data_IF_453244652289
#
_entry.id   IF_453244652289
#
_cell.length_a   1.000
_cell.length_b   1.000
_cell.length_c   1.000
_cell.angle_alpha   90.00
_cell.angle_beta   90.00
_cell.angle_gamma   90.00
#
_symmetry.space_group_name_H-M   'P 1'
#
loop_
_entity.id
_entity.type
_entity.pdbx_description
1 polymer ?
#
# COMPACT_ATOMS: atom_id res chain seq x y z
N UNK A 1 -32.77 16.89 7.53
CA UNK A 1 -32.94 18.06 7.21
C UNK A 1 -32.18 18.38 5.89
N UNK A 2 -32.32 19.13 4.67
CA UNK A 2 -32.12 19.35 3.79
C UNK A 2 -30.59 20.27 3.65
N UNK A 3 -29.46 19.39 3.40
CA UNK A 3 -28.20 19.92 3.28
C UNK A 3 -28.09 20.77 1.84
N UNK A 4 -28.55 22.17 2.06
CA UNK A 4 -28.24 22.97 0.89
C UNK A 4 -27.41 24.08 0.94
N UNK A 5 -26.21 24.01 -0.07
CA UNK A 5 -24.99 24.84 -0.05
C UNK A 5 -25.86 26.23 0.10
N UNK A 6 -25.26 27.29 0.87
CA UNK A 6 -25.76 28.74 0.87
C UNK A 6 -24.53 29.48 0.28
N UNK A 7 -24.85 30.34 -0.55
CA UNK A 7 -23.62 31.44 -1.14
C UNK A 7 -23.36 32.62 -0.12
N UNK A 8 -22.34 33.52 -0.01
CA UNK A 8 -21.45 33.88 0.47
C UNK A 8 -21.01 33.26 2.27
N UNK A 9 -21.09 32.02 2.45
CA UNK A 9 -20.55 31.91 3.74
C UNK A 9 -19.69 30.66 3.07
N UNK A 10 -18.13 30.32 3.81
CA UNK A 10 -17.22 29.42 2.92
C UNK A 10 -17.71 28.26 2.89
N UNK A 11 -17.72 27.44 1.92
CA UNK A 11 -17.94 26.02 1.34
C UNK A 11 -17.28 25.32 2.53
N UNK A 12 -16.46 25.21 2.77
CA UNK A 12 -15.26 24.37 3.90
C UNK A 12 -15.77 24.08 5.03
N UNK A 13 -16.63 25.60 5.78
CA UNK A 13 -17.08 24.96 7.00
C UNK A 13 -18.75 25.28 6.59
N UNK A 14 -18.98 24.90 5.49
CA UNK A 14 -20.34 24.12 5.26
C UNK A 14 -20.18 23.06 5.76
N UNK A 15 -19.73 22.05 4.67
CA UNK A 15 -19.12 20.94 4.50
C UNK A 15 -18.48 20.55 6.35
N UNK A 16 -17.48 20.86 7.23
CA UNK A 16 -17.69 20.58 8.05
C UNK A 16 -19.04 20.64 8.46
N UNK A 17 -19.45 21.41 9.22
CA UNK A 17 -21.13 21.76 10.16
C UNK A 17 -21.65 20.31 9.30
N UNK A 18 -22.05 19.80 7.90
CA UNK A 18 -22.29 19.04 7.99
C UNK A 18 -21.97 17.54 8.22
N UNK A 19 -20.40 17.49 7.76
CA UNK A 19 -19.89 16.12 8.67
C UNK A 19 -19.87 16.22 10.24
N UNK A 20 -20.30 17.32 10.78
CA UNK A 20 -20.73 17.02 12.24
C UNK A 20 -21.78 16.46 12.65
N UNK A 21 -22.98 16.73 11.98
CA UNK A 21 -24.27 16.20 11.93
C UNK A 21 -24.44 14.67 10.77
N UNK A 22 -23.73 14.37 10.21
CA UNK A 22 -23.83 12.82 9.44
C UNK A 22 -22.88 11.97 9.93
N UNK A 23 -21.64 12.16 10.48
CA UNK A 23 -20.86 11.26 10.79
C UNK A 23 -21.16 10.78 12.55
N UNK A 24 -20.93 9.21 12.70
CA UNK A 24 -21.01 8.53 13.70
C UNK A 24 -20.03 9.56 14.89
N UNK A 25 -20.27 9.70 16.28
CA UNK A 25 -19.61 10.23 17.35
C UNK A 25 -18.18 9.84 17.12
N UNK A 26 -18.00 8.27 17.10
CA UNK A 26 -16.64 8.13 16.55
C UNK A 26 -15.82 7.88 15.51
N UNK A 27 -16.45 9.03 14.24
CA UNK A 27 -15.88 8.96 13.12
C UNK A 27 -14.80 10.18 13.69
N UNK A 28 -13.61 9.89 12.77
CA UNK A 28 -12.52 11.05 12.67
C UNK A 28 -13.08 12.79 11.94
N UNK A 29 -13.40 13.48 12.53
CA UNK A 29 -13.71 14.80 11.77
C UNK A 29 -12.93 15.70 11.54
N UNK A 30 -12.86 16.55 9.89
CA UNK A 30 -11.87 17.11 9.21
C UNK A 30 -11.80 18.47 10.05
N UNK A 31 -12.46 19.28 11.06
CA UNK A 31 -12.54 20.07 11.98
C UNK A 31 -11.60 19.37 13.16
N UNK A 32 -11.37 18.68 13.75
CA UNK A 32 -11.07 17.92 15.25
C UNK A 32 -9.93 17.35 14.73
N UNK A 33 -9.19 17.94 13.28
CA UNK A 33 -7.52 17.06 12.87
C UNK A 33 -6.57 17.77 13.44
N UNK A 34 -5.38 17.07 13.88
CA UNK A 34 -4.28 17.26 14.54
C UNK A 34 -3.29 18.42 13.57
N UNK A 35 -3.65 18.43 11.79
CA UNK A 35 -2.98 19.36 11.33
C UNK A 35 -2.11 18.84 10.22
N UNK A 36 -1.01 19.35 10.16
CA UNK A 36 0.24 18.78 9.38
C UNK A 36 1.24 19.40 9.78
N UNK A 37 2.25 17.97 9.75
CA UNK A 37 3.60 18.62 10.38
C UNK A 37 4.28 19.84 9.87
N UNK A 38 4.25 20.04 8.54
CA UNK A 38 4.57 21.62 8.26
C UNK A 38 3.11 22.71 8.13
N UNK A 39 3.12 23.80 9.13
CA UNK A 39 2.04 24.28 8.82
C UNK A 39 1.75 24.92 7.50
N UNK A 40 0.93 25.37 6.87
CA UNK A 40 0.00 25.67 5.56
C UNK A 40 -0.82 26.80 6.12
N UNK A 41 -0.09 27.61 5.13
CA UNK A 41 -1.55 28.88 5.19
C UNK A 41 -2.62 28.13 4.53
N UNK A 42 -3.99 28.71 5.01
CA UNK A 42 -4.78 28.01 4.27
C UNK A 42 -5.63 29.45 3.11
N UNK A 43 -5.56 28.05 2.10
CA UNK A 43 -6.38 29.37 1.11
C UNK A 43 -7.83 29.82 1.12
N UNK A 44 -8.43 30.81 1.21
CA UNK A 44 -9.67 30.81 1.60
C UNK A 44 -10.37 30.37 0.36
N UNK A 45 -9.90 30.37 -1.19
CA UNK A 45 -10.50 30.23 -2.01
C UNK A 45 -10.69 28.25 -2.40
N UNK A 46 -9.60 27.60 -1.30
CA UNK A 46 -9.55 26.52 -1.45
C UNK A 46 -10.98 25.82 -0.49
N UNK A 47 -11.56 25.42 -1.63
CA UNK A 47 -12.96 24.47 -1.54
C UNK A 47 -12.86 22.96 -0.33
N UNK A 48 -12.19 22.18 -0.80
CA UNK A 48 -11.62 20.98 -0.49
C UNK A 48 -11.45 20.87 1.57
N UNK A 49 -11.38 19.39 1.63
CA UNK A 49 -11.38 19.70 3.44
C UNK A 49 -9.87 18.94 3.16
N UNK A 50 -9.44 18.91 4.46
CA UNK A 50 -7.95 18.12 4.76
C UNK A 50 -7.70 16.71 4.18
N UNK A 51 -8.59 16.39 4.40
CA UNK A 51 -8.44 14.81 3.65
C UNK A 51 -8.75 14.77 2.87
N UNK A 52 -9.55 14.79 1.59
CA UNK A 52 -10.12 15.83 0.25
C UNK A 52 -8.71 15.88 -0.17
N UNK A 53 -7.82 16.89 -0.02
CA UNK A 53 -6.73 17.28 0.09
C UNK A 53 -5.40 16.35 0.02
N UNK A 54 -5.47 15.92 0.94
CA UNK A 54 -4.36 14.18 1.20
C UNK A 54 -4.66 13.78 0.07
N UNK A 55 -6.00 13.09 -0.05
CA UNK A 55 -6.49 11.79 -1.22
C UNK A 55 -5.71 12.58 -2.09
N UNK A 56 -6.48 13.84 -2.48
CA UNK A 56 -5.51 14.59 -4.08
C UNK A 56 -3.65 14.06 -4.18
N UNK A 57 -3.25 15.10 -3.62
CA UNK A 57 -1.51 14.94 -3.21
C UNK A 57 -1.27 13.38 -3.46
N UNK A 58 -1.88 12.10 -2.57
CA UNK A 58 -1.19 10.79 -3.30
C UNK A 58 -1.83 10.69 -4.49
N UNK A 59 -3.40 10.41 -5.14
CA UNK A 59 -3.35 10.30 -6.31
C UNK A 59 -2.20 11.14 -7.61
N UNK A 60 -2.15 12.57 -7.33
CA UNK A 60 -1.34 13.08 -8.23
C UNK A 60 0.18 12.60 -7.94
N UNK A 61 1.01 11.89 -6.83
CA UNK A 61 1.92 11.76 -6.83
C UNK A 61 3.01 10.68 -7.91
N UNK A 62 4.23 11.01 -7.91
CA UNK A 62 4.75 9.53 -8.98
C UNK A 62 4.72 8.50 -8.58
N UNK A 63 5.07 8.55 -6.97
CA UNK A 63 4.86 7.23 -6.72
C UNK A 63 3.68 6.38 -6.69
N UNK A 64 2.58 7.25 -6.42
CA UNK A 64 1.44 6.38 -6.59
C UNK A 64 1.14 5.97 -8.20
N UNK A 65 1.70 6.51 -9.19
CA UNK A 65 1.64 5.96 -10.33
C UNK A 65 2.75 5.11 -11.20
N UNK A 66 3.27 4.92 -9.68
CA UNK A 66 4.29 4.05 -9.66
C UNK A 66 3.81 2.37 -9.48
N UNK A 67 2.57 2.42 -8.95
CA UNK A 67 1.71 1.21 -8.75
C UNK A 67 1.36 0.79 -9.46
N UNK A 68 1.35 1.28 -10.44
CA UNK A 68 0.47 0.25 -12.18
C UNK A 68 1.84 -0.64 -12.30
N UNK A 69 3.00 -0.58 -12.46
CA UNK A 69 3.89 -0.61 -13.06
C UNK A 69 5.17 -1.71 -11.45
N UNK A 70 4.35 -2.34 -10.54
CA UNK A 70 4.67 -2.80 -9.54
C UNK A 70 3.60 -3.98 -9.63
N UNK A 71 4.22 -5.68 -9.35
CA UNK A 71 3.32 -6.66 -8.91
C UNK A 71 3.03 -6.59 -7.47
N UNK A 72 2.12 -7.62 -7.33
CA UNK A 72 1.35 -7.76 -6.14
C UNK A 72 1.99 -9.07 -5.59
N UNK A 73 2.06 -9.90 -5.67
CA UNK A 73 2.26 -11.48 -5.38
C UNK A 73 3.01 -12.55 -6.65
N UNK A 74 2.16 -12.07 -7.83
CA UNK A 74 2.90 -13.44 -8.68
C UNK A 74 3.40 -12.13 -9.80
N UNK A 75 4.83 -12.69 -9.95
CA UNK A 75 5.87 -11.76 -10.29
C UNK A 75 5.85 -11.95 -11.98
N UNK A 76 5.49 -11.02 -12.32
CA UNK A 76 4.62 -11.05 -13.60
C UNK A 76 4.43 -12.08 -14.40
N UNK A 77 3.22 -12.74 -14.40
CA UNK A 77 2.93 -13.77 -15.29
C UNK A 77 2.54 -13.13 -16.76
N UNK A 78 2.73 -13.88 -17.60
CA UNK A 78 2.37 -13.31 -18.91
C UNK A 78 0.88 -13.23 -19.14
N UNK A 79 0.57 -12.12 -19.24
CA UNK A 79 -1.05 -11.58 -19.82
C UNK A 79 -1.38 -10.38 -19.19
N UNK A 80 -2.45 -9.72 -20.13
CA UNK A 80 -3.20 -8.67 -19.71
C UNK A 80 -3.87 -8.13 -18.43
N UNK A 81 -4.18 -8.93 -17.98
CA UNK A 81 -4.97 -9.29 -16.91
C UNK A 81 -4.83 -9.47 -15.11
N UNK A 82 -3.79 -9.60 -15.02
CA UNK A 82 -3.20 -9.87 -13.83
C UNK A 82 -2.84 -8.66 -13.08
N UNK A 83 -3.52 -8.44 -11.39
CA UNK A 83 -3.43 -7.54 -10.73
C UNK A 83 -2.14 -6.75 -10.32
N UNK A 84 -1.58 -5.53 -10.17
CA UNK A 84 -1.02 -5.12 -10.18
C UNK A 84 -1.30 -4.18 -8.96
N UNK A 85 -0.54 -3.65 -7.97
CA UNK A 85 -0.44 -2.96 -6.82
C UNK A 85 -1.76 -1.82 -6.92
N UNK A 86 -1.58 -1.53 -8.26
CA UNK A 86 -2.69 -0.40 -8.23
C UNK A 86 -3.84 -0.52 -8.01
N UNK A 87 -4.12 -1.61 -8.71
CA UNK A 87 -5.24 -2.45 -8.68
C UNK A 87 -6.17 -2.84 -7.55
N UNK A 88 -5.04 -3.67 -6.77
CA UNK A 88 -5.34 -3.62 -5.26
C UNK A 88 -5.45 -2.83 -4.45
N UNK A 89 -4.68 -1.22 -4.43
CA UNK A 89 -5.06 -0.01 -3.54
C UNK A 89 -6.67 0.31 -3.67
N UNK A 90 -6.93 0.44 -5.12
CA UNK A 90 -8.30 0.76 -5.44
C UNK A 90 -8.85 -0.18 -4.95
N UNK A 91 -9.03 -1.30 -4.85
CA UNK A 91 -9.75 -2.51 -4.58
C UNK A 91 -10.40 -2.75 -2.78
N UNK A 92 -8.92 -2.35 -2.40
CA UNK A 92 -8.72 -1.83 -0.79
C UNK A 92 -9.89 -0.55 -0.78
N UNK A 93 -9.53 0.39 -1.38
CA UNK A 93 -10.08 1.68 -1.26
C UNK A 93 -11.67 1.62 -1.33
N UNK A 94 -12.03 0.87 -2.45
CA UNK A 94 -13.50 0.11 -2.69
C UNK A 94 -14.06 -0.05 -1.55
N UNK A 95 -13.69 -1.50 -0.69
CA UNK A 95 -13.81 -1.86 0.42
C UNK A 95 -14.12 -1.53 1.54
N UNK A 96 -12.99 -0.64 1.87
CA UNK A 96 -12.67 0.53 3.22
C UNK A 96 -13.78 1.55 3.17
N UNK A 97 -13.90 2.13 1.92
CA UNK A 97 -15.15 2.80 1.66
C UNK A 97 -16.54 2.60 1.57
N UNK A 98 -16.80 1.18 1.36
CA UNK A 98 -17.93 0.45 1.64
C UNK A 98 -18.30 0.54 3.32
N UNK A 99 -17.57 -0.06 3.75
CA UNK A 99 -17.35 -0.15 4.84
C UNK A 99 -17.49 1.00 5.77
N UNK A 100 -16.27 2.04 5.60
CA UNK A 100 -16.73 3.76 6.31
C UNK A 100 -18.43 3.87 6.26
N UNK A 101 -18.54 4.36 5.14
CA UNK A 101 -19.94 4.74 4.49
C UNK A 101 -21.36 3.87 5.36
N UNK A 102 -20.85 2.41 5.59
CA UNK A 102 -22.43 1.67 6.29
C UNK A 102 -21.94 2.24 7.99
N UNK A 103 -20.86 1.92 8.12
CA UNK A 103 -20.73 2.58 9.55
C UNK A 103 -20.39 4.05 10.18
N UNK A 104 -20.84 5.21 8.69
CA UNK A 104 -21.11 6.81 9.24
C UNK A 104 -19.88 6.85 9.52
N UNK A 105 -18.31 6.31 9.47
CA UNK A 105 -17.49 6.98 9.18
C UNK A 105 -16.66 8.10 8.19
N UNK A 106 -15.53 8.71 8.41
CA UNK A 106 -15.03 9.58 7.06
C UNK A 106 -14.93 8.64 6.13
N UNK A 107 -14.93 8.80 5.08
CA UNK A 107 -14.75 8.42 3.64
C UNK A 107 -14.10 8.98 3.56
N UNK A 108 -13.75 10.08 3.19
CA UNK A 108 -12.80 10.94 2.52
C UNK A 108 -11.27 10.77 3.11
N UNK A 109 -11.20 10.58 4.83
CA UNK A 109 -9.90 9.93 5.31
C UNK A 109 -10.10 8.49 5.35
N UNK A 110 -10.62 7.84 4.96
CA UNK A 110 -10.55 6.26 4.57
C UNK A 110 -10.06 5.92 3.28
N UNK A 111 -10.78 6.68 2.55
CA UNK A 111 -9.47 6.41 0.54
C UNK A 111 -8.27 7.06 0.93
N UNK A 112 -8.12 8.41 1.74
CA UNK A 112 -6.73 8.69 1.25
C UNK A 112 -5.56 8.14 2.34
N UNK A 113 -6.00 6.97 3.36
CA UNK A 113 -5.13 6.17 4.07
C UNK A 113 -4.86 4.90 3.04
N UNK A 114 -6.34 4.39 2.53
CA UNK A 114 -6.23 3.13 1.25
C UNK A 114 -5.58 3.44 0.54
N UNK A 115 -5.68 4.96 -0.21
CA UNK A 115 -4.69 4.85 -1.22
C UNK A 115 -3.06 5.21 -0.84
N UNK A 116 -2.62 5.59 0.05
CA UNK A 116 -1.51 5.67 0.51
C UNK A 116 -0.83 4.75 1.26
N UNK A 117 -1.54 3.72 1.45
CA UNK A 117 -1.25 2.52 2.54
C UNK A 117 0.24 2.17 1.64
N UNK A 118 0.05 1.73 0.40
CA UNK A 118 1.08 0.86 -0.34
C UNK A 118 2.08 1.62 -1.04
N UNK A 119 2.58 2.84 -0.63
CA UNK A 119 3.25 4.10 -1.59
C UNK A 119 4.54 2.83 -1.37
N UNK A 120 5.19 2.42 -0.01
CA UNK A 120 6.19 1.97 0.50
C UNK A 120 6.73 0.77 -0.22
N UNK A 121 6.00 0.30 -0.96
CA UNK A 121 6.25 -1.35 -1.73
C UNK A 121 7.60 -1.25 -2.44
N UNK A 122 8.30 -2.00 -2.35
CA UNK A 122 9.27 -2.94 -3.14
C UNK A 122 8.87 -3.08 -4.42
N UNK A 123 9.88 -2.85 -5.46
CA UNK A 123 9.85 -3.86 -6.65
C UNK A 123 9.47 -5.41 -6.09
N UNK A 124 9.20 -5.96 -7.04
CA UNK A 124 9.05 -7.49 -6.98
C UNK A 124 8.05 -7.96 -5.84
N UNK A 125 7.38 -6.88 -5.29
CA UNK A 125 6.23 -7.36 -4.05
C UNK A 125 7.58 -8.00 -2.15
N UNK A 126 6.40 -8.87 -2.39
CA UNK A 126 7.01 -9.02 -0.96
C UNK A 126 8.92 -9.91 -1.15
N UNK A 127 9.05 -10.07 -2.06
CA UNK A 127 10.68 -10.55 -2.68
C UNK A 127 11.52 -9.30 -2.07
N UNK A 128 11.43 -8.36 -2.67
CA UNK A 128 11.92 -7.00 -2.73
C UNK A 128 11.64 -6.57 -0.98
N UNK A 129 10.74 -6.62 -0.13
CA UNK A 129 10.84 -6.60 0.80
C UNK A 129 11.64 -7.23 2.33
N UNK A 130 11.34 -8.70 1.46
CA UNK A 130 12.39 -9.53 2.86
C UNK A 130 14.17 -9.29 1.96
N UNK A 131 14.33 -8.69 1.08
CA UNK A 131 15.72 -8.48 0.51
C UNK A 131 16.10 -7.32 1.61
N UNK A 132 15.25 -6.36 1.09
CA UNK A 132 15.66 -5.40 1.35
C UNK A 132 15.74 -5.51 3.15
N UNK A 133 15.03 -6.01 3.58
CA UNK A 133 15.16 -5.74 5.21
C UNK A 133 16.28 -6.63 5.93
N UNK A 134 16.41 -7.79 5.10
CA UNK A 134 17.84 -8.30 5.35
C UNK A 134 19.13 -7.19 4.78
N UNK A 135 19.13 -6.33 3.89
CA UNK A 135 20.67 -5.88 3.63
C UNK A 135 20.31 -4.68 4.45
N UNK A 136 19.43 -3.75 4.64
CA UNK A 136 19.35 -2.78 4.97
C UNK A 136 19.61 -2.62 6.93
N UNK A 137 20.89 -2.11 7.44
CA UNK A 137 20.90 -2.29 8.69
C UNK A 137 20.31 -2.42 9.62
N UNK A 138 18.99 -1.12 9.46
CA UNK A 138 17.97 -0.95 9.96
C UNK A 138 16.53 -1.41 10.15
N UNK A 139 16.67 -2.87 9.23
CA UNK A 139 15.53 -3.56 8.77
C UNK A 139 14.48 -2.48 7.60
N UNK A 140 14.03 -3.12 7.17
CA UNK A 140 12.81 -2.20 5.77
C UNK A 140 11.66 -3.09 6.05
N UNK A 141 10.49 -2.48 6.16
CA UNK A 141 9.15 -2.31 6.02
C UNK A 141 8.52 -1.57 5.30
N UNK A 142 7.70 -2.03 4.32
CA UNK A 142 6.76 -1.14 3.09
C UNK A 142 6.07 0.20 3.89
N UNK A 143 5.38 0.03 4.95
CA UNK A 143 4.23 0.90 6.18
C UNK A 143 5.10 1.68 6.16
N UNK A 144 6.50 1.63 6.53
CA UNK A 144 7.12 2.41 7.06
C UNK A 144 7.89 3.61 6.02
N UNK A 145 8.68 2.28 4.79
CA UNK A 145 8.80 3.52 3.63
C UNK A 145 7.20 4.49 3.27
N UNK A 146 6.13 3.70 3.37
CA UNK A 146 4.77 4.51 2.94
C UNK A 146 5.05 5.93 3.33
N UNK A 147 4.88 5.92 5.16
CA UNK A 147 5.28 7.00 5.26
C UNK A 147 6.21 7.87 5.44
N UNK A 148 7.35 7.30 5.13
CA UNK A 148 9.16 7.89 4.25
C UNK A 148 9.05 8.39 2.95
N UNK A 149 7.71 7.68 2.21
CA UNK A 149 7.57 8.51 0.89
C UNK A 149 7.25 9.53 1.26
N UNK A 150 5.35 9.47 1.87
CA UNK A 150 4.90 10.38 2.18
C UNK A 150 5.45 11.80 3.00
N UNK A 151 6.10 11.76 3.71
CA UNK A 151 7.00 12.75 4.84
C UNK A 151 8.11 13.15 3.97
N UNK A 152 8.92 12.29 3.23
CA UNK A 152 10.34 12.52 2.53
C UNK A 152 11.01 13.09 1.15
N UNK A 153 10.30 11.61 0.53
CA UNK A 153 10.50 11.37 -0.99
C UNK A 153 9.85 12.24 -2.24
N UNK A 154 8.61 12.29 -2.24
CA UNK A 154 7.88 12.76 -2.95
C UNK A 154 8.60 14.34 -2.90
N UNK A 155 7.77 15.09 -4.09
CA UNK A 155 8.00 16.26 -4.24
C UNK A 155 9.29 16.80 -4.12
N UNK A 156 10.25 16.29 -4.92
CA UNK A 156 11.91 16.57 -5.02
C UNK A 156 12.39 16.80 -3.34
N UNK A 157 12.04 15.89 -2.68
CA UNK A 157 12.42 15.34 -1.29
C UNK A 157 11.89 16.82 -0.14
N UNK A 158 11.18 16.96 -0.52
CA UNK A 158 9.89 17.81 0.65
C UNK A 158 8.89 17.01 1.25
N UNK A 159 8.33 15.77 0.74
CA UNK A 159 6.97 14.95 0.67
C UNK A 159 6.00 15.70 0.47
N UNK A 160 4.75 15.25 0.82
CA UNK A 160 3.37 15.57 0.70
C UNK A 160 2.90 16.36 1.64
N UNK A 161 3.69 16.20 3.00
CA UNK A 161 2.98 16.86 3.97
C UNK A 161 1.48 16.66 4.68
N UNK A 162 1.68 15.45 4.41
CA UNK A 162 -0.15 15.08 4.73
C UNK A 162 -0.67 15.19 5.89
N UNK A 163 -2.07 15.10 6.70
CA UNK A 163 -2.63 14.93 8.00
C UNK A 163 -2.04 14.05 8.67
N UNK A 164 -1.79 14.33 10.10
CA UNK A 164 -1.26 13.62 11.13
C UNK A 164 -2.00 11.79 10.80
N UNK A 165 -3.72 12.07 10.80
CA UNK A 165 -4.25 11.02 10.51
C UNK A 165 -4.30 10.28 9.68
N UNK A 166 -4.04 10.53 8.32
CA UNK A 166 -3.68 9.82 7.29
C UNK A 166 -2.36 8.88 7.26
N UNK A 167 -1.50 9.98 7.86
CA UNK A 167 0.17 9.35 8.17
C UNK A 167 -0.11 8.41 9.44
N UNK A 168 -0.87 8.29 9.86
CA UNK A 168 -1.48 7.37 11.23
C UNK A 168 -1.70 5.96 10.92
N UNK A 169 -2.61 6.54 10.33
CA UNK A 169 -3.04 5.44 9.15
C UNK A 169 -2.61 4.52 7.91
N UNK A 170 -1.49 4.87 7.37
CA UNK A 170 -0.69 4.70 6.31
C UNK A 170 0.55 3.80 7.48
N UNK A 171 0.87 4.03 8.47
CA UNK A 171 1.86 3.46 9.15
C UNK A 171 1.45 2.42 10.07
N UNK A 172 0.19 2.20 10.36
CA UNK A 172 -0.61 1.53 11.30
C UNK A 172 -1.52 0.39 10.38
N UNK A 173 -1.67 0.19 9.13
CA UNK A 173 -2.54 -0.74 8.35
C UNK A 173 -1.75 -2.16 8.29
N UNK A 174 -0.27 -2.22 8.42
CA UNK A 174 0.12 -3.52 8.21
C UNK A 174 0.97 -3.59 9.70
N UNK A 175 0.72 -5.27 9.56
CA UNK A 175 1.77 -5.98 11.21
C UNK A 175 1.82 -7.44 10.87
N UNK A 176 2.22 -7.67 9.44
CA UNK A 176 2.66 -8.98 9.08
C UNK A 176 1.64 -10.35 9.61
N UNK A 177 2.14 -10.97 9.84
CA UNK A 177 1.47 -12.89 10.22
C UNK A 177 1.20 -12.29 12.45
N UNK A 178 0.82 -11.05 12.37
CA UNK A 178 0.14 -10.93 13.99
C UNK A 178 -1.83 -11.16 13.56
N UNK A 179 -2.39 -10.83 14.71
CA UNK A 179 -4.00 -10.75 14.63
C UNK A 179 -4.16 -10.27 14.09
N UNK A 180 -5.64 -10.46 13.55
CA UNK A 180 -5.96 -9.52 12.31
C UNK A 180 -6.54 -8.55 13.12
N UNK A 181 -7.09 -8.66 14.17
CA UNK A 181 -7.60 -7.32 15.35
C UNK A 181 -6.09 -7.43 16.37
N UNK A 182 -5.46 -6.42 16.55
CA UNK A 182 -4.21 -6.58 17.48
C UNK A 182 -5.58 -6.39 19.31
N UNK A 183 -5.03 -6.91 20.06
CA UNK A 183 -5.37 -6.53 21.78
C UNK A 183 -4.76 -5.34 22.13
N UNK A 184 -4.14 -4.79 21.43
CA UNK A 184 -2.90 -3.91 22.01
C UNK A 184 -3.30 -2.60 21.40
N UNK A 185 -3.81 -1.55 21.72
CA UNK A 185 -4.08 -0.21 21.17
C UNK A 185 -3.09 0.22 20.81
N UNK A 186 -2.39 0.10 21.08
CA UNK A 186 -0.35 0.88 20.80
C UNK A 186 -0.38 0.28 19.39
N UNK A 187 -0.84 -0.97 18.72
CA UNK A 187 -0.67 -1.30 17.23
C UNK A 187 -1.67 -0.34 16.79
N UNK A 188 -3.00 -0.06 17.20
CA UNK A 188 -4.10 0.26 16.24
C UNK A 188 -3.75 1.39 15.34
N UNK A 189 -4.51 2.09 14.34
CA UNK A 189 -4.96 3.86 14.42
C UNK A 189 -5.70 4.30 15.12
N UNK A 190 -5.38 5.46 15.05
CA UNK A 190 -5.86 6.43 16.13
C UNK A 190 -6.98 6.40 15.90
N UNK A 191 -7.69 6.33 14.72
CA UNK A 191 -8.92 6.53 14.17
C UNK A 191 -9.41 5.18 14.00
N UNK A 192 -11.01 4.92 13.74
CA UNK A 192 -11.43 4.13 13.51
C UNK A 192 -11.57 3.46 11.67
N UNK A 193 -11.17 4.87 11.09
CA UNK A 193 -11.00 4.74 9.44
C UNK A 193 -9.49 3.84 8.91
N UNK A 194 -8.45 4.26 9.91
CA UNK A 194 -7.33 3.66 9.68
C UNK A 194 -7.17 2.06 10.41
N UNK A 195 -8.14 2.10 10.73
CA UNK A 195 -8.33 0.37 11.76
C UNK A 195 -9.57 -0.45 10.24
N UNK A 196 -10.33 0.25 9.71
CA UNK A 196 -11.42 -0.32 8.59
C UNK A 196 -9.94 -0.77 7.18
N UNK A 197 -9.55 0.41 7.05
CA UNK A 197 -8.05 0.06 5.99
C UNK A 197 -7.09 -0.73 6.08
N UNK A 198 -6.74 -1.38 7.74
CA UNK A 198 -6.58 -2.69 7.84
C UNK A 198 -7.21 -3.74 7.59
N UNK A 199 -8.34 -3.53 8.11
CA UNK A 199 -9.17 -4.67 7.94
C UNK A 199 -9.35 -4.84 6.26
N UNK A 200 -9.83 -3.57 5.73
CA UNK A 200 -9.73 -4.06 3.85
C UNK A 200 -8.88 -4.18 3.81
N UNK A 201 -7.62 -4.17 3.99
CA UNK A 201 -6.13 -5.14 2.88
C UNK A 201 -6.32 -6.03 3.29
N UNK A 202 -6.99 -6.75 4.50
CA UNK A 202 -6.48 -8.25 4.76
C UNK A 202 -7.26 -8.81 4.06
N UNK A 203 -8.91 -8.17 4.00
CA UNK A 203 -10.51 -8.91 2.91
C UNK A 203 -9.49 -8.71 1.78
N UNK A 204 -9.18 -7.73 0.96
CA UNK A 204 -8.58 -7.65 -0.19
C UNK A 204 -7.77 -8.80 -0.92
N UNK A 205 -6.65 -8.49 0.54
CA UNK A 205 -5.46 -9.92 -0.24
C UNK A 205 -5.95 -10.91 -0.13
N UNK A 206 -6.56 -11.87 0.89
CA UNK A 206 -7.09 -12.78 0.91
C UNK A 206 -7.63 -13.17 -0.45
N UNK A 207 -8.57 -12.53 -0.60
CA UNK A 207 -9.49 -13.06 -1.92
C UNK A 207 -8.85 -12.74 -3.03
N UNK A 208 -7.40 -11.98 -2.99
CA UNK A 208 -7.17 -11.94 -4.66
C UNK A 208 -5.93 -12.83 -4.58
N UNK A 209 -5.31 -12.83 -3.58
CA UNK A 209 -4.35 -14.44 -3.80
C UNK A 209 -4.51 -15.64 -4.05
N UNK A 210 -6.21 -15.53 -3.67
CA UNK A 210 -6.87 -16.79 -3.93
C UNK A 210 -7.73 -17.05 -5.66
N UNK A 211 -7.72 -15.71 -6.20
CA UNK A 211 -8.10 -15.98 -7.39
C UNK A 211 -7.16 -15.69 -8.39
N UNK A 212 -5.64 -15.28 -7.60
CA UNK A 212 -4.89 -15.23 -8.73
C UNK A 212 -4.26 -16.47 -8.57
N UNK A 213 -4.62 -17.41 -7.44
CA UNK A 213 -3.54 -19.00 -7.59
C UNK A 213 -4.79 -19.69 -8.64
N UNK A 214 -6.39 -19.64 -8.54
CA UNK A 214 -6.69 -20.05 -9.42
C UNK A 214 -6.44 -20.25 -10.60
N UNK A 215 -6.21 -18.61 -11.31
CA UNK A 215 -6.00 -18.18 -12.39
C UNK A 215 -4.93 -18.76 -12.61
N UNK A 216 -3.66 -18.61 -11.84
CA UNK A 216 -2.42 -19.15 -12.09
C UNK A 216 -2.52 -20.67 -12.41
N UNK A 217 -3.63 -21.89 -11.80
CA UNK A 217 -3.40 -22.91 -12.02
C UNK A 217 -2.71 -23.99 -10.80
N UNK A 218 -2.42 -22.53 -10.17
CA UNK A 218 -1.70 -23.60 -8.41
C UNK A 218 -2.51 -23.98 -7.73
N UNK A 219 -4.17 -23.46 -7.65
CA UNK A 219 -5.52 -23.63 -7.27
C UNK A 219 -6.47 -23.93 -8.09
N UNK A 220 -7.23 -25.52 -7.60
CA UNK A 220 -8.61 -25.36 -8.43
C UNK A 220 -9.59 -25.17 -7.56
N UNK A 221 -10.90 -25.25 -7.99
CA UNK A 221 -12.17 -24.53 -7.63
C UNK A 221 -12.50 -25.40 -6.29
N UNK A 222 -11.97 -26.63 -6.63
CA UNK A 222 -12.58 -27.69 -5.09
C UNK A 222 -11.41 -27.84 -3.95
N UNK A 223 -10.54 -27.17 -4.00
CA UNK A 223 -9.24 -27.03 -3.31
C UNK A 223 -8.94 -26.64 -2.11
N UNK A 224 -10.32 -24.92 -2.19
CA UNK A 224 -10.66 -24.46 -0.62
C UNK A 224 -11.68 -25.49 -0.02
N UNK A 225 -11.16 -25.66 1.64
CA UNK A 225 -11.93 -26.45 2.88
C UNK A 225 -13.36 -25.76 2.46
N UNK A 226 -14.20 -26.91 2.30
CA UNK A 226 -15.19 -26.36 2.69
C UNK A 226 -16.18 -26.02 3.81
N UNK A 227 -15.20 -26.05 4.81
CA UNK A 227 -15.41 -25.47 6.24
C UNK A 227 -15.15 -24.04 5.89
N UNK A 228 -14.45 -23.67 4.91
CA UNK A 228 -14.09 -22.08 4.50
C UNK A 228 -15.36 -21.52 4.06
N UNK A 229 -15.29 -22.06 2.92
CA UNK A 229 -16.63 -21.97 1.91
C UNK A 229 -17.70 -21.49 2.34
N UNK A 230 -18.36 -22.66 3.55
CA UNK A 230 -19.43 -22.21 3.89
C UNK A 230 -19.46 -21.20 4.51
N UNK A 231 -18.59 -20.43 5.46
CA UNK A 231 -18.25 -19.65 5.71
C UNK A 231 -18.71 -17.78 4.83
N UNK A 232 -17.24 -18.17 4.56
CA UNK A 232 -17.07 -16.78 3.75
C UNK A 232 -17.75 -17.28 2.44
N UNK A 233 -18.23 -18.22 1.60
CA UNK A 233 -18.76 -18.13 -0.03
C UNK A 233 -17.70 -18.76 -0.75
N UNK A 234 -17.86 -19.27 -1.71
CA UNK A 234 -17.50 -20.08 -2.81
C UNK A 234 -17.03 -19.25 -4.10
N UNK A 235 -18.05 -17.72 -4.07
CA UNK A 235 -17.41 -16.78 -5.36
C UNK A 235 -17.04 -15.83 -4.94
N UNK A 236 -15.60 -15.36 -5.65
CA UNK A 236 -15.02 -13.73 -5.20
C UNK A 236 -15.95 -12.80 -4.17
N UNK A 237 -16.95 -12.49 -5.16
CA UNK A 237 -18.17 -11.36 -4.88
C UNK A 237 -18.64 -11.58 -3.54
N UNK A 238 -19.42 -13.07 -3.16
CA UNK A 238 -19.87 -13.80 -2.23
C UNK A 238 -18.68 -13.15 -0.81
N UNK A 239 -17.55 -13.80 -1.25
CA UNK A 239 -16.36 -13.80 0.05
C UNK A 239 -16.35 -12.27 0.76
N UNK A 240 -16.07 -11.67 -0.46
CA UNK A 240 -16.15 -9.88 0.40
C UNK A 240 -17.18 -9.51 0.63
N UNK A 241 -18.16 -9.68 0.41
CA UNK A 241 -19.73 -9.37 0.66
C UNK A 241 -20.13 -9.59 1.80
N UNK A 242 -19.75 -11.02 2.26
CA UNK A 242 -19.81 -11.85 3.73
C UNK A 242 -19.28 -10.94 4.45
N UNK A 243 -17.46 -11.18 4.27
CA UNK A 243 -16.61 -10.66 5.33
C UNK A 243 -17.32 -8.94 5.88
N UNK A 244 -17.38 -8.36 4.77
CA UNK A 244 -17.66 -6.76 4.67
C UNK A 244 -18.88 -7.04 5.66
N UNK A 245 -19.57 -7.52 5.37
CA UNK A 245 -21.13 -7.51 5.93
C UNK A 245 -21.12 -8.13 7.55
N UNK A 246 -20.43 -8.90 7.97
CA UNK A 246 -20.05 -9.84 8.83
C UNK A 246 -19.30 -8.28 9.73
N UNK A 247 -18.22 -7.94 9.33
CA UNK A 247 -17.60 -6.73 10.03
C UNK A 247 -18.76 -5.39 10.50
N UNK A 248 -19.59 -5.34 8.68
CA UNK A 248 -20.22 -3.81 9.32
C UNK A 248 -21.48 -4.81 10.91
N UNK A 249 -22.14 -5.64 10.89
CA UNK A 249 -23.08 -6.21 11.48
C UNK A 249 -22.65 -5.81 13.03
N UNK A 250 -21.79 -6.90 12.93
CA UNK A 250 -21.11 -7.01 14.62
C UNK A 250 -20.70 -5.87 14.92
N UNK A 251 -19.93 -4.68 14.56
CA UNK A 251 -20.00 -3.55 14.23
C UNK A 251 -20.86 -2.59 15.21
N UNK A 252 -21.89 -2.68 14.73
CA UNK A 252 -23.21 -2.18 14.92
C UNK A 252 -23.81 -2.85 15.91
N UNK A 253 -23.48 -4.24 15.97
CA UNK A 253 -24.55 -4.68 17.06
C UNK A 253 -23.73 -4.52 18.80
N UNK A 254 -22.17 -4.46 18.67
CA UNK A 254 -21.82 -3.92 19.72
C UNK A 254 -21.69 -2.80 20.24
N UNK A 255 -21.85 -1.68 19.49
CA UNK A 255 -21.59 -0.15 19.60
C UNK A 255 -21.53 0.04 20.96
N UNK A 256 -19.79 0.15 20.41
CA UNK A 256 -18.97 0.76 21.86
C UNK A 256 -17.55 0.99 21.48
N UNK A 257 -18.10 1.64 19.76
CA UNK A 257 -17.03 2.62 19.41
C UNK A 257 -15.52 1.94 18.72
N UNK A 258 -15.93 0.22 18.72
CA UNK A 258 -14.52 -0.23 18.41
C UNK A 258 -15.13 -1.48 16.73
N UNK A 259 -14.34 -1.99 15.98
CA UNK A 259 -14.18 -2.87 15.41
C UNK A 259 -14.35 -4.22 15.35
N UNK A 260 -15.98 -4.93 15.32
CA UNK A 260 -16.14 -6.20 15.43
C UNK A 260 -16.28 -6.69 14.56
N UNK A 261 -15.77 -8.41 14.47
CA UNK A 261 -15.55 -9.25 13.27
C UNK A 261 -16.22 -10.67 14.14
N UNK A 262 -17.32 -11.73 13.77
CA UNK A 262 -17.50 -12.73 14.35
C UNK A 262 -16.48 -13.42 14.74
N UNK A 263 -16.67 -14.43 15.59
CA UNK A 263 -15.90 -15.41 16.28
C UNK A 263 -15.52 -16.37 14.78
N UNK A 264 -16.65 -16.98 14.36
CA UNK A 264 -16.40 -17.85 12.95
C UNK A 264 -16.10 -16.94 11.83
N UNK A 265 -16.37 -15.76 11.42
CA UNK A 265 -15.93 -15.08 10.36
C UNK A 265 -14.37 -15.05 10.53
N UNK A 266 -13.80 -14.49 12.08
CA UNK A 266 -12.32 -14.69 12.30
C UNK A 266 -11.73 -16.01 12.15
N UNK A 267 -12.09 -17.10 12.74
CA UNK A 267 -11.34 -18.26 12.16
C UNK A 267 -11.32 -18.26 10.96
N UNK A 268 -12.59 -18.54 10.04
CA UNK A 268 -12.32 -18.62 8.57
C UNK A 268 -11.48 -18.00 7.67
N UNK A 269 -11.36 -16.50 8.29
CA UNK A 269 -9.90 -15.83 7.78
C UNK A 269 -8.88 -16.36 8.29
N UNK A 270 -8.64 -16.68 9.65
CA UNK A 270 -7.61 -17.20 9.62
C UNK A 270 -7.00 -18.59 9.01
N UNK A 271 -7.66 -19.49 9.02
CA UNK A 271 -7.79 -20.48 8.42
C UNK A 271 -7.73 -20.47 6.66
N UNK A 272 -8.27 -19.10 6.11
CA UNK A 272 -7.63 -19.22 4.73
C UNK A 272 -6.60 -18.15 4.77
N UNK A 273 -6.07 -17.93 5.74
CA UNK A 273 -4.56 -17.12 5.22
C UNK A 273 -3.65 -18.22 5.41
N UNK A 274 -3.93 -19.71 6.36
CA UNK A 274 -3.13 -20.55 6.50
C UNK A 274 -3.00 -20.71 5.44
N UNK A 275 -3.82 -21.27 4.88
CA UNK A 275 -4.54 -22.56 3.28
C UNK A 275 -3.86 -21.74 2.39
N UNK A 276 -4.04 -20.21 1.85
CA UNK A 276 -3.11 -19.90 0.95
C UNK A 276 -1.31 -19.61 1.32
N UNK A 277 -1.10 -19.02 2.87
CA UNK A 277 -0.26 -20.06 2.98
C UNK A 277 1.32 -21.22 2.54
N UNK A 278 0.04 -22.11 2.47
CA UNK A 278 0.77 -23.44 2.69
C UNK A 278 0.89 -24.64 1.29
N UNK A 279 -0.78 -23.39 0.35
CA UNK A 279 -0.53 -23.98 -0.83
C UNK A 279 -0.35 -22.97 -1.85
N UNK A 280 -0.09 -21.45 -1.53
CA UNK A 280 0.30 -20.74 -2.75
C UNK A 280 1.62 -20.56 -2.50
N UNK A 281 2.16 -19.50 -1.21
CA UNK A 281 3.10 -19.19 -1.25
C UNK A 281 4.30 -20.45 -0.96
N UNK A 282 4.03 -21.24 -0.30
CA UNK A 282 4.78 -22.45 -0.83
C UNK A 282 5.39 -23.54 -1.80
N UNK A 283 4.32 -23.20 -2.86
CA UNK A 283 4.65 -23.31 -4.48
C UNK A 283 6.21 -23.37 -5.12
N UNK A 284 6.22 -24.32 -5.31
CA UNK A 284 7.53 -24.11 -6.19
C UNK A 284 8.50 -23.42 -7.42
N UNK A 285 6.95 -23.04 -8.22
CA UNK A 285 7.38 -22.20 -9.07
C UNK A 285 7.33 -20.83 -8.86
N UNK A 286 6.43 -20.14 -8.13
CA UNK A 286 6.34 -18.62 -7.15
C UNK A 286 7.43 -18.76 -5.95
N UNK A 287 8.04 -19.80 -5.48
CA UNK A 287 9.83 -19.53 -4.91
C UNK A 287 10.77 -19.38 -5.91
N UNK A 288 10.64 -20.44 -7.07
CA UNK A 288 12.06 -19.74 -7.81
C UNK A 288 12.19 -18.08 -8.46
N UNK A 289 10.82 -17.87 -8.99
CA UNK A 289 10.89 -16.42 -9.61
C UNK A 289 10.98 -15.75 -8.15
N UNK A 290 10.70 -15.95 -7.28
CA UNK A 290 11.15 -15.50 -5.69
C UNK A 290 12.65 -15.06 -5.21
N UNK A 291 13.37 -16.17 -5.75
CA UNK A 291 14.58 -16.29 -5.36
C UNK A 291 15.24 -15.29 -5.89
N UNK A 292 15.12 -15.52 -7.49
CA UNK A 292 15.11 -14.69 -8.59
C UNK A 292 15.47 -13.14 -8.40
N UNK A 293 14.30 -12.79 -7.98
CA UNK A 293 13.52 -11.20 -7.64
C UNK A 293 14.89 -10.72 -6.43
N UNK A 294 15.23 -11.91 -5.12
CA UNK A 294 15.69 -11.56 -3.84
C UNK A 294 17.24 -11.21 -4.40
N UNK A 295 17.83 -11.95 -5.72
CA UNK A 295 18.97 -12.17 -6.05
C UNK A 295 19.20 -10.47 -6.94
N UNK A 296 18.71 -10.25 -7.67
CA UNK A 296 18.51 -9.23 -9.13
C UNK A 296 18.45 -7.79 -7.79
N UNK A 297 18.01 -7.59 -6.57
CA UNK A 297 17.81 -6.46 -5.37
C UNK A 297 18.86 -6.55 -4.70
N UNK A 298 19.58 -7.98 -4.22
CA UNK A 298 21.19 -8.16 -3.53
C UNK A 298 21.76 -7.54 -4.67
N UNK A 299 21.99 -7.94 -5.83
CA UNK A 299 23.32 -7.69 -6.49
C UNK A 299 23.03 -6.02 -6.96
N UNK A 300 21.98 -5.43 -7.07
CA UNK A 300 21.44 -4.02 -7.34
C UNK A 300 21.89 -3.28 -6.26
N UNK A 301 21.44 -3.58 -4.57
CA UNK A 301 21.88 -2.98 -3.37
C UNK A 301 23.54 -2.93 -3.46
N UNK A 302 24.28 -4.17 -3.50
CA UNK A 302 25.58 -3.97 -3.40
C UNK A 302 26.15 -3.37 -4.61
N UNK A 303 25.81 -3.11 -5.67
CA UNK A 303 26.43 -2.30 -6.77
C UNK A 303 26.59 -0.73 -6.40
N UNK A 304 24.90 -0.47 -6.10
CA UNK A 304 24.73 0.59 -5.63
C UNK A 304 25.60 1.35 -4.91
N UNK A 305 25.80 0.61 -3.01
CA UNK A 305 26.92 0.60 -2.18
C UNK A 305 28.17 1.21 -3.22
N UNK A 306 28.56 0.58 -3.84
CA UNK A 306 29.67 1.17 -4.32
C UNK A 306 30.44 1.60 -5.19
N UNK A 307 29.26 1.95 -6.55
CA UNK A 307 29.22 2.67 -7.46
C UNK A 307 28.52 3.89 -7.59
N UNK A 308 27.45 4.24 -6.71
CA UNK A 308 26.75 5.31 -6.56
C UNK A 308 25.35 5.05 -7.51
N UNK A 309 24.53 5.96 -7.38
CA UNK A 309 22.78 5.81 -8.07
C UNK A 309 23.16 6.07 -9.25
N UNK A 310 22.08 5.16 -10.21
CA UNK A 310 21.89 5.34 -11.82
C UNK A 310 20.61 6.66 -12.01
N UNK A 311 20.56 6.77 -13.14
CA UNK A 311 19.43 7.50 -13.90
C UNK A 311 19.33 7.39 -15.17
N UNK A 312 18.21 8.06 -15.85
CA UNK A 312 18.25 8.17 -17.57
C UNK A 312 18.69 9.63 -17.64
N UNK A 313 19.49 9.55 -18.82
CA UNK A 313 19.37 10.86 -19.79
C UNK A 313 19.00 10.62 -21.13
N UNK A 314 17.88 10.68 -21.72
CA UNK A 314 17.35 10.25 -22.79
C UNK A 314 17.65 8.49 -22.70
N UNK A 315 17.97 7.73 -23.45
CA UNK A 315 18.58 6.16 -23.55
C UNK A 315 19.66 5.96 -23.04
N UNK A 316 20.42 6.67 -22.69
CA UNK A 316 21.85 6.48 -21.41
C UNK A 316 21.89 6.55 -20.34
N UNK A 317 22.52 5.75 -19.46
CA UNK A 317 22.23 5.47 -18.34
C UNK A 317 23.32 6.00 -17.86
N UNK A 318 23.05 7.51 -16.53
CA UNK A 318 24.47 7.85 -16.12
C UNK A 318 24.53 8.08 -14.90
N UNK A 319 25.27 8.26 -13.91
CA UNK A 319 25.43 8.15 -13.03
C UNK A 319 25.09 9.64 -12.29
N UNK A 320 23.95 9.35 -11.31
CA UNK A 320 22.99 10.55 -10.84
C UNK A 320 23.71 11.60 -9.65
N UNK A 321 24.16 10.01 -8.86
CA UNK A 321 24.92 10.30 -7.09
C UNK A 321 26.23 9.39 -7.43
N UNK A 322 27.49 9.88 -6.87
CA UNK A 322 28.36 9.45 -6.70
C UNK A 322 28.55 9.33 -5.27
N UNK A 323 28.82 7.31 -5.11
CA UNK A 323 29.00 7.39 -3.40
C UNK A 323 29.85 7.95 -2.55
N UNK A 324 30.80 8.16 -3.32
CA UNK A 324 31.75 9.27 -2.59
C UNK A 324 31.42 10.62 -1.82
N UNK A 325 30.22 11.42 -2.48
CA UNK A 325 29.30 12.28 -2.04
C UNK A 325 28.24 11.69 -0.58
N UNK A 326 28.64 10.85 -0.06
CA UNK A 326 27.58 10.17 1.02
C UNK A 326 27.99 10.61 2.34
N UNK A 327 27.77 11.13 3.24
CA UNK A 327 28.53 11.37 4.49
C UNK A 327 28.77 10.18 5.60
N UNK A 328 28.64 9.17 5.16
CA UNK A 328 28.56 8.21 6.31
C UNK A 328 27.75 6.79 5.56
N UNK A 329 28.39 5.96 6.16
CA UNK A 329 27.53 4.42 5.59
C UNK A 329 26.42 3.99 5.67
N UNK A 330 25.49 5.00 6.88
CA UNK A 330 23.90 4.77 6.95
C UNK A 330 23.56 6.08 6.28
N UNK A 331 23.95 6.67 5.60
CA UNK A 331 23.35 7.62 4.66
C UNK A 331 23.29 7.08 3.80
N UNK A 332 24.97 6.26 3.23
CA UNK A 332 24.90 5.62 1.84
C UNK A 332 23.52 4.45 1.84
N UNK A 333 23.30 3.64 2.34
CA UNK A 333 22.56 2.74 2.93
C UNK A 333 20.79 2.83 2.85
N UNK A 334 20.58 4.13 3.83
CA UNK A 334 19.41 4.79 3.48
C UNK A 334 18.98 5.04 2.02
N UNK A 335 19.65 5.53 1.38
CA UNK A 335 19.64 6.78 -0.13
C UNK A 335 19.61 5.26 -1.15
N UNK A 336 20.80 4.33 -1.16
CA UNK A 336 20.52 2.52 -1.64
C UNK A 336 19.21 2.27 -1.79
N UNK A 337 18.52 2.26 -0.09
CA UNK A 337 17.08 1.72 -0.03
C UNK A 337 16.25 2.48 -0.16
N UNK A 338 16.30 3.26 -0.19
CA UNK A 338 14.80 4.48 -0.92
C UNK A 338 14.93 4.63 -2.66
N UNK A 339 16.13 4.55 -3.03
CA UNK A 339 16.14 4.22 -4.59
C UNK A 339 15.60 3.30 -5.24
N UNK A 340 16.01 1.77 -4.41
CA UNK A 340 15.60 0.32 -5.05
C UNK A 340 13.91 0.69 -4.22
N UNK A 341 13.57 1.03 -3.24
CA UNK A 341 12.62 0.65 -2.96
C UNK A 341 11.33 1.77 -3.68
N UNK A 342 12.10 2.78 -4.50
CA UNK A 342 11.11 3.72 -5.72
C UNK A 342 11.44 3.23 -6.89
N UNK A 343 11.97 2.08 -7.62
CA UNK A 343 11.41 1.68 -8.82
C UNK A 343 10.54 1.30 -8.98
N UNK A 344 10.16 0.76 -10.51
CA UNK A 344 9.40 -0.07 -11.07
C UNK A 344 9.93 -1.43 -11.18
N UNK A 345 9.12 -2.50 -11.44
CA UNK A 345 9.59 -3.76 -11.52
C UNK A 345 10.25 -3.79 -13.06
N UNK A 346 9.96 -3.53 -14.04
CA UNK A 346 10.59 -2.90 -15.27
C UNK A 346 12.04 -2.26 -14.93
N UNK A 347 11.56 -1.08 -14.60
CA UNK A 347 12.65 -0.57 -14.07
C UNK A 347 14.09 -1.01 -13.36
N UNK A 348 13.96 -1.93 -12.68
CA UNK A 348 15.03 -2.65 -12.12
C UNK A 348 15.49 -3.83 -12.82
N UNK A 349 14.96 -4.24 -13.54
CA UNK A 349 15.03 -5.51 -14.79
C UNK A 349 15.54 -4.50 -15.56
N UNK A 350 15.60 -3.67 -16.25
CA UNK A 350 16.19 -2.69 -17.11
C UNK A 350 17.88 -2.12 -16.62
N UNK A 351 17.44 -1.67 -15.41
CA UNK A 351 18.98 -1.25 -13.99
C UNK A 351 19.80 -2.57 -14.49
N UNK A 352 19.51 -3.63 -13.90
CA UNK A 352 20.11 -4.90 -13.85
C UNK A 352 20.47 -5.75 -14.70
N UNK A 353 19.81 -5.52 -16.16
CA UNK A 353 20.45 -5.84 -17.56
C UNK A 353 21.40 -4.77 -17.68
N UNK A 354 21.63 -3.26 -17.75
CA UNK A 354 22.21 -2.73 -18.10
C UNK A 354 23.65 -3.29 -17.40
N UNK A 355 23.43 -3.37 -16.24
CA UNK A 355 24.70 -3.67 -15.16
C UNK A 355 25.52 -5.05 -15.18
N UNK A 356 24.57 -5.62 -15.19
CA UNK A 356 25.17 -7.26 -15.00
C UNK A 356 25.04 -7.91 -16.25
N UNK A 357 24.50 -7.51 -17.46
CA UNK A 357 24.23 -8.07 -18.59
C UNK A 357 25.26 -7.84 -19.69
N UNK A 358 26.03 -9.08 -20.22
CA UNK A 358 27.37 -8.45 -21.33
C UNK A 358 26.34 -7.96 -22.49
N UNK A 359 26.99 -6.67 -23.23
CA UNK A 359 26.58 -5.90 -24.26
C UNK A 359 27.34 -7.05 -25.71
N UNK A 360 27.08 -6.96 -26.90
CA UNK A 360 27.29 -7.53 -27.73
C UNK A 360 28.25 -6.56 -27.85
N UNK A 361 29.73 -6.85 -28.30
CA UNK A 361 30.43 -5.72 -29.05
C UNK A 361 30.52 -5.36 -30.21
N UNK A 362 30.06 -4.42 -30.44
CA UNK A 362 29.75 -3.53 -31.83
C UNK A 362 30.57 -3.04 -32.26
N UNK A 363 31.27 -3.32 -33.07
CA UNK A 363 32.75 -3.09 -33.35
C UNK A 363 32.58 -1.66 -34.91
N UNK A 364 31.40 -1.55 -34.81
CA UNK A 364 31.64 -0.25 -36.19
C UNK A 364 30.92 1.24 -35.09
N UNK A 365 31.34 1.58 -33.85
CA UNK A 365 31.71 2.48 -33.48
C UNK A 365 33.39 3.75 -33.28
N UNK A 366 34.01 3.10 -33.41
CA UNK A 366 35.37 3.80 -33.65
C UNK A 366 35.68 4.30 -34.94
N UNK A 367 34.79 4.58 -36.03
CA UNK A 367 35.53 5.17 -37.00
C UNK A 367 34.16 6.50 -37.30
N UNK A 368 34.30 7.62 -36.88
CA UNK A 368 34.04 8.76 -37.51
C UNK A 368 34.82 9.86 -36.41
#
# INVERSE_FOLDING_TARGET
MSFVPVTGKSIKKQLEERERQILSPYAAKNSDSQGRRIPEEEDICDIRLPYQRDRDRIIHSKTFRRLKHKTQVFLAPTGDHYRTRLTHVLEVSQIARTVASALCLNEDLTEAIALGHDLGHTPFGHAGEATLNELHPGGFKHFIHSLRVVDFLENKGKGLNLTFEVRNGIVRHSKGRNDIIPGRKSELAVTLEGQVVRLADIIAYVNHDLDDALRAGILREGDLPAAICTIVGERHSQRIGRMVRDLIVETLAADDGQLHISEKMLGALNDLRDFLYDNVYRYHKVHQEFEKAQRIIRELYSYFLANGLLGRNGDVWVVTEDYRSWPDDKTAHRRVCDYIAGMTDRYALGVYEYIFLPRPWNVRQQRG
#
